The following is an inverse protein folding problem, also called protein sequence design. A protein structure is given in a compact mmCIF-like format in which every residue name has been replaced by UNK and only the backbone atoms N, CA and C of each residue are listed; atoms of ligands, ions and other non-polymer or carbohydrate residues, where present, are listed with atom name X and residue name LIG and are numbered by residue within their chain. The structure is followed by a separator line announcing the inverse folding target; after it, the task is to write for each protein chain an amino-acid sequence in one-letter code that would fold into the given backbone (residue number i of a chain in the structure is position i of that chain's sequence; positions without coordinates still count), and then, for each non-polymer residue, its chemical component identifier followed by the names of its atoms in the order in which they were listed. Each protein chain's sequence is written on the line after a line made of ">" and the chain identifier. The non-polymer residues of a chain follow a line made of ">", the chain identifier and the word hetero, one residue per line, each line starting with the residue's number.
data_IF_245314179297
#
_entry.id   IF_245314179297
#
_cell.length_a   1.000
_cell.length_b   1.000
_cell.length_c   1.000
_cell.angle_alpha   90.00
_cell.angle_beta   90.00
_cell.angle_gamma   90.00
#
_symmetry.space_group_name_H-M   'P 1'
#
loop_
_entity.id
_entity.type
_entity.pdbx_description
1 polymer ?
#
# COMPACT_ATOMS: atom_id res chain seq x y z
N UNK A 1 6.99 13.96 -8.64
CA UNK A 1 7.98 14.13 -7.44
C UNK A 1 7.69 13.13 -6.73
N UNK A 2 8.62 11.75 -6.01
CA UNK A 2 8.01 11.04 -5.16
C UNK A 2 7.84 12.23 -4.03
N UNK A 3 7.08 12.11 -3.24
CA UNK A 3 7.35 13.05 -1.80
C UNK A 3 8.20 12.17 -0.47
N UNK A 4 8.84 13.17 -0.27
CA UNK A 4 9.82 12.79 0.72
C UNK A 4 9.35 12.15 2.02
N UNK A 5 9.57 11.32 2.20
CA UNK A 5 9.45 10.99 3.53
C UNK A 5 10.47 11.75 4.80
N UNK A 6 9.61 12.32 5.98
CA UNK A 6 10.25 13.21 7.01
C UNK A 6 9.16 11.97 8.10
N UNK A 7 9.78 12.19 9.43
CA UNK A 7 9.71 11.82 10.62
C UNK A 7 9.72 12.60 11.73
N UNK A 8 9.18 12.66 12.15
CA UNK A 8 9.13 14.08 13.87
C UNK A 8 8.78 13.53 15.16
N UNK A 9 9.15 13.66 16.01
CA UNK A 9 9.11 12.95 17.24
C UNK A 9 8.89 14.00 18.24
N UNK A 10 8.12 14.61 19.16
CA UNK A 10 7.65 15.67 20.09
C UNK A 10 6.84 15.31 21.24
N UNK A 11 6.66 16.36 22.06
CA UNK A 11 6.19 15.99 23.06
C UNK A 11 4.33 16.72 22.67
N UNK A 12 3.44 16.07 23.69
CA UNK A 12 2.04 17.05 22.96
C UNK A 12 1.35 16.44 24.53
N UNK A 13 0.31 17.56 24.71
CA UNK A 13 -0.92 17.62 25.70
C UNK A 13 -1.69 15.83 25.05
N UNK A 14 -1.56 14.64 25.38
CA UNK A 14 -3.20 14.47 25.11
C UNK A 14 -4.34 13.93 26.30
N UNK A 15 -5.49 14.02 26.06
CA UNK A 15 -6.61 13.88 26.89
C UNK A 15 -6.29 13.20 27.94
N UNK A 16 -5.24 12.30 28.41
CA UNK A 16 -4.69 12.22 29.76
C UNK A 16 -3.87 12.26 30.09
N UNK A 17 -3.06 13.64 29.93
CA UNK A 17 -2.00 14.28 30.23
C UNK A 17 -0.76 14.12 28.95
N UNK A 18 0.36 14.67 29.72
CA UNK A 18 1.53 14.90 28.86
C UNK A 18 2.59 13.56 27.90
N UNK A 19 2.50 13.85 26.95
CA UNK A 19 3.34 12.35 26.27
C UNK A 19 4.00 12.82 24.92
N UNK A 20 4.50 11.72 24.62
CA UNK A 20 5.48 11.56 23.40
C UNK A 20 4.49 11.46 21.61
N UNK A 21 4.69 11.96 20.85
CA UNK A 21 4.12 11.50 19.33
C UNK A 21 5.10 11.78 18.37
N UNK A 22 5.17 10.65 17.50
CA UNK A 22 5.87 10.05 16.67
C UNK A 22 5.01 10.22 15.53
N UNK A 23 5.11 11.52 14.32
CA UNK A 23 4.72 11.01 13.14
C UNK A 23 5.69 10.84 11.71
N UNK A 24 4.88 9.68 11.16
CA UNK A 24 5.27 9.46 9.17
C UNK A 24 4.49 10.69 8.58
N UNK A 25 5.32 11.26 7.90
CA UNK A 25 4.52 12.27 6.69
C UNK A 25 5.37 11.59 5.22
N UNK A 26 3.99 11.34 4.51
CA UNK A 26 4.51 11.91 2.84
C UNK A 26 4.00 13.01 2.54
N UNK A 27 5.37 13.94 1.94
CA UNK A 27 4.43 15.41 1.87
C UNK A 27 4.07 15.90 3.28
N UNK A 28 2.79 16.32 2.91
CA UNK A 28 1.82 17.17 3.89
C UNK A 28 0.92 16.26 4.64
N UNK A 29 1.10 15.04 4.07
CA UNK A 29 0.18 14.41 4.74
C UNK A 29 0.67 13.05 5.73
N UNK A 30 0.29 13.03 7.11
CA UNK A 30 0.79 11.92 8.27
C UNK A 30 0.13 10.91 7.57
N UNK A 31 0.55 9.73 7.39
CA UNK A 31 0.79 8.11 7.13
C UNK A 31 0.71 7.35 8.43
N UNK A 32 1.58 7.48 8.86
CA UNK A 32 1.87 6.59 10.60
C UNK A 32 1.79 7.67 11.03
N UNK A 33 1.17 7.67 12.67
CA UNK A 33 1.43 7.81 14.29
C UNK A 33 1.70 6.68 15.33
N UNK A 34 2.79 7.26 16.16
CA UNK A 34 2.84 6.37 17.21
C UNK A 34 2.35 7.32 18.85
N UNK A 35 1.65 6.85 19.22
CA UNK A 35 1.11 7.80 21.13
C UNK A 35 1.86 7.06 22.32
N UNK A 36 2.16 8.00 22.67
CA UNK A 36 2.82 7.43 24.02
C UNK A 36 2.71 7.86 24.89
N UNK A 37 2.07 7.37 26.05
CA UNK A 37 1.46 7.96 27.34
C UNK A 37 1.75 7.29 28.31
N UNK A 38 2.35 7.34 29.40
CA UNK A 38 2.57 6.71 31.04
C UNK A 38 3.42 5.50 30.21
N UNK A 39 3.83 5.02 29.01
CA UNK A 39 4.48 3.59 28.75
C UNK A 39 3.95 3.22 27.70
N UNK A 40 2.19 3.67 27.39
CA UNK A 40 1.63 2.81 26.74
C UNK A 40 1.64 3.59 25.11
N UNK A 41 1.52 2.58 24.30
CA UNK A 41 1.90 2.96 23.02
C UNK A 41 0.33 2.53 21.91
N UNK A 42 0.29 3.97 21.31
CA UNK A 42 -1.03 3.88 20.84
C UNK A 42 -0.52 4.18 19.23
N UNK A 43 -0.05 3.08 18.69
CA UNK A 43 0.22 3.29 16.50
C UNK A 43 -1.11 3.16 15.32
N UNK A 44 -1.02 4.05 15.07
CA UNK A 44 -1.80 3.14 13.95
C UNK A 44 -1.64 4.03 12.42
N UNK A 45 -2.46 4.01 11.53
CA UNK A 45 -2.61 4.73 9.90
C UNK A 45 -3.47 4.91 9.71
N UNK A 46 -4.92 5.05 10.62
CA UNK A 46 -6.16 5.06 10.16
C UNK A 46 -6.93 6.08 11.23
N UNK A 47 -7.53 6.79 10.28
CA UNK A 47 -7.98 8.22 10.68
C UNK A 47 -9.14 7.86 11.35
N UNK A 48 -9.46 6.46 11.76
CA UNK A 48 -11.34 6.16 12.50
C UNK A 48 -10.46 5.69 13.61
N UNK A 49 -8.88 5.09 13.93
CA UNK A 49 -9.36 4.86 15.03
C UNK A 49 -8.64 5.87 16.10
N UNK A 50 -9.16 5.64 17.21
CA UNK A 50 -9.08 6.54 18.45
C UNK A 50 -9.48 5.61 19.66
N UNK A 51 -8.40 6.00 20.95
CA UNK A 51 -8.59 5.60 22.00
C UNK A 51 -8.76 6.66 23.15
N UNK A 52 -9.26 6.14 24.11
CA UNK A 52 -10.17 7.27 25.44
C UNK A 52 -8.68 8.15 26.17
N UNK A 53 -7.50 7.72 26.05
CA UNK A 53 -6.27 8.64 26.44
C UNK A 53 -5.86 9.48 25.66
N UNK A 54 -5.90 9.32 24.31
CA UNK A 54 -5.07 9.96 23.58
C UNK A 54 -5.91 10.37 22.17
N UNK A 55 -7.18 10.52 22.17
CA UNK A 55 -7.98 10.89 21.21
C UNK A 55 -7.88 10.18 19.65
N UNK A 56 -7.76 10.82 18.70
CA UNK A 56 -7.63 10.20 17.57
C UNK A 56 -6.25 9.60 17.41
N UNK A 57 -6.18 8.53 16.71
CA UNK A 57 -4.31 7.92 16.91
C UNK A 57 -3.44 7.92 15.62
N UNK A 58 -4.03 8.88 15.07
CA UNK A 58 -3.53 9.80 13.47
C UNK A 58 -4.03 11.08 13.36
N UNK A 59 -3.34 12.05 12.94
CA UNK A 59 -3.24 13.28 12.24
C UNK A 59 -4.21 13.25 11.30
N UNK A 60 -5.55 14.36 10.96
CA UNK A 60 -6.08 14.60 9.69
C UNK A 60 -5.65 15.77 9.21
N UNK A 61 -4.92 16.68 9.64
CA UNK A 61 -4.40 17.95 9.17
C UNK A 61 -3.03 18.00 8.25
N UNK A 62 -2.54 18.90 7.82
CA UNK A 62 -1.31 19.24 6.74
C UNK A 62 -0.34 19.35 7.89
N UNK A 63 1.25 19.02 7.56
CA UNK A 63 1.83 18.98 8.10
C UNK A 63 2.71 20.50 8.01
N UNK A 64 1.95 21.64 6.77
CA UNK A 64 2.10 22.79 7.09
C UNK A 64 1.52 23.36 8.59
N UNK A 65 0.34 22.69 8.79
CA UNK A 65 -0.48 23.74 10.14
C UNK A 65 -0.42 22.97 11.21
N UNK A 66 0.79 22.13 11.22
CA UNK A 66 1.50 22.07 12.59
C UNK A 66 2.63 22.56 12.87
N UNK A 67 2.41 23.26 14.32
CA UNK A 67 4.00 24.53 15.06
C UNK A 67 4.64 22.76 15.25
N UNK A 68 6.02 22.12 14.45
CA UNK A 68 7.15 21.51 14.49
C UNK A 68 8.10 22.46 15.28
N UNK A 69 7.92 23.66 15.57
CA UNK A 69 9.40 24.00 16.15
C UNK A 69 9.95 23.57 17.53
N UNK A 70 8.85 22.91 18.47
CA UNK A 70 9.92 21.71 19.68
C UNK A 70 9.95 20.44 19.30
N UNK A 71 9.68 20.26 18.05
CA UNK A 71 9.54 18.50 17.46
C UNK A 71 11.26 18.52 17.21
N UNK A 72 11.88 17.04 17.06
CA UNK A 72 12.60 16.52 17.01
C UNK A 72 12.72 15.75 15.31
N UNK A 73 13.37 16.36 14.28
CA UNK A 73 13.09 15.62 12.68
C UNK A 73 13.81 14.19 13.03
N UNK A 74 13.88 13.33 13.19
CA UNK A 74 14.37 11.77 13.78
C UNK A 74 14.45 10.91 12.26
N UNK A 75 15.17 10.24 12.19
CA UNK A 75 15.62 9.01 11.28
C UNK A 75 14.40 7.79 10.95
N UNK A 76 14.47 7.23 9.88
CA UNK A 76 13.18 6.22 9.12
C UNK A 76 13.80 5.49 10.14
N UNK A 77 15.13 4.94 10.51
CA UNK A 77 15.36 3.85 11.47
C UNK A 77 14.48 3.89 12.97
N UNK A 78 14.63 5.06 13.18
CA UNK A 78 14.52 5.37 14.54
C UNK A 78 13.29 5.01 14.63
N UNK A 79 12.48 6.11 13.85
CA UNK A 79 10.37 5.70 13.44
C UNK A 79 10.28 4.35 13.63
N UNK A 80 11.14 3.41 13.00
CA UNK A 80 10.51 2.20 12.66
C UNK A 80 11.19 1.53 13.99
N UNK A 81 11.89 1.61 14.30
CA UNK A 81 12.17 0.92 15.90
C UNK A 81 10.59 1.10 17.32
N UNK A 82 11.06 2.47 17.31
CA UNK A 82 8.90 2.57 17.67
C UNK A 82 8.06 1.86 17.32
N UNK A 83 7.80 2.07 15.82
CA UNK A 83 7.17 1.44 15.19
C UNK A 83 6.92 -0.58 15.49
N UNK A 84 8.06 -1.00 15.58
CA UNK A 84 8.08 -2.19 15.60
C UNK A 84 7.28 -2.58 16.83
N UNK A 85 8.43 -1.79 17.92
CA UNK A 85 7.78 -2.12 19.58
C UNK A 85 6.16 -1.51 19.15
N UNK A 86 5.51 -0.87 19.12
CA UNK A 86 4.69 -0.40 19.22
C UNK A 86 3.57 -1.19 18.79
N UNK A 87 3.92 -2.23 17.64
CA UNK A 87 3.01 -2.77 16.94
C UNK A 87 2.84 -3.90 17.08
N UNK A 88 3.64 -4.50 17.93
CA UNK A 88 4.54 -5.98 18.49
C UNK A 88 3.29 -7.12 18.90
N UNK A 89 2.02 -6.12 19.69
CA UNK A 89 1.10 -6.75 20.24
C UNK A 89 -0.39 -6.88 19.61
N UNK A 90 -0.35 -5.70 18.00
CA UNK A 90 -0.69 -5.85 16.94
C UNK A 90 -0.61 -6.61 15.76
N UNK A 91 -0.24 -8.04 15.69
CA UNK A 91 -0.04 -9.26 15.05
C UNK A 91 -1.11 -9.54 14.22
N UNK A 92 -2.15 -9.44 14.74
CA UNK A 92 -3.58 -9.63 14.00
C UNK A 92 -4.46 -8.85 13.13
N UNK A 93 -3.85 -7.48 13.92
CA UNK A 93 -4.11 -6.40 12.56
C UNK A 93 -3.24 -6.72 11.18
N UNK A 94 -2.13 -7.46 11.23
CA UNK A 94 -1.03 -7.50 10.49
C UNK A 94 -1.24 -8.22 9.54
N UNK A 95 -2.75 -9.16 9.28
CA UNK A 95 -2.58 -10.18 8.43
C UNK A 95 -3.56 -10.01 7.29
N UNK A 96 -3.31 -10.57 5.94
CA UNK A 96 -4.19 -10.91 5.18
C UNK A 96 -5.41 -11.80 5.36
N UNK A 97 -6.44 -10.60 4.44
CA UNK A 97 -8.09 -11.26 4.69
C UNK A 97 -7.88 -11.76 3.18
N UNK A 98 -8.19 -13.52 3.46
CA UNK A 98 -8.72 -14.18 2.50
C UNK A 98 -9.97 -14.22 2.42
N UNK A 99 -10.74 -13.81 0.90
CA UNK A 99 -11.99 -13.53 0.65
C UNK A 99 -12.26 -13.98 -0.45
N UNK A 100 -13.57 -15.03 -0.29
CA UNK A 100 -13.83 -15.53 -1.96
C UNK A 100 -14.81 -14.71 -2.91
N UNK A 101 -14.31 -14.28 -4.03
CA UNK A 101 -14.91 -13.66 -4.88
C UNK A 101 -14.20 -13.42 -6.51
N UNK A 102 -14.88 -11.85 -6.99
CA UNK A 102 -14.09 -12.04 -7.70
C UNK A 102 -13.54 -10.31 -7.81
N UNK A 103 -12.14 -10.63 -7.82
CA UNK A 103 -11.68 -9.12 -7.48
C UNK A 103 -11.52 -7.98 -7.77
N UNK A 104 -12.21 -7.93 -9.07
CA UNK A 104 -12.80 -6.48 -9.94
C UNK A 104 -13.83 -6.23 -9.29
N UNK A 105 -14.44 -7.30 -8.53
CA UNK A 105 -16.14 -6.04 -7.32
C UNK A 105 -15.05 -5.44 -6.17
N UNK A 106 -14.93 -4.09 -6.02
CA UNK A 106 -14.16 -3.52 -4.73
C UNK A 106 -14.95 -3.79 -3.74
N UNK A 107 -14.56 -4.75 -2.60
CA UNK A 107 -15.33 -4.60 -1.17
C UNK A 107 -15.97 -3.26 -0.80
N UNK A 108 -15.47 -2.87 -0.63
CA UNK A 108 -15.50 -1.10 -0.30
C UNK A 108 -15.47 0.23 -0.89
N UNK A 109 -15.54 1.50 -0.62
CA UNK A 109 -15.06 2.90 -0.84
C UNK A 109 -13.65 3.00 -0.62
N UNK A 110 -12.91 4.01 -0.98
CA UNK A 110 -11.66 4.08 -0.79
C UNK A 110 -10.57 2.75 -0.89
N UNK A 111 -10.74 2.70 -2.39
CA UNK A 111 -9.94 0.98 -2.10
C UNK A 111 -9.22 1.14 -3.41
N UNK A 112 -7.89 0.50 -3.55
CA UNK A 112 -6.82 0.34 -4.51
C UNK A 112 -6.86 -1.26 -5.41
N UNK A 113 -7.23 -1.50 -6.06
CA UNK A 113 -7.59 -2.93 -6.84
C UNK A 113 -5.90 -3.19 -7.20
N UNK A 114 -5.36 -3.77 -6.72
CA UNK A 114 -3.71 -3.92 -7.33
C UNK A 114 -3.36 -5.42 -8.04
N UNK A 115 -2.63 -5.30 -9.21
CA UNK A 115 -2.43 -6.68 -9.76
C UNK A 115 -0.73 -6.44 -10.58
N UNK A 116 -0.20 -7.66 -10.75
CA UNK A 116 0.80 -7.49 -11.72
C UNK A 116 0.67 -7.19 -13.43
N UNK A 117 1.38 -6.29 -13.82
CA UNK A 117 1.66 -6.68 -15.46
C UNK A 117 3.02 -6.29 -15.56
N UNK A 118 3.13 -7.16 -17.19
CA UNK A 118 4.17 -7.81 -17.71
C UNK A 118 5.47 -6.19 -18.12
N UNK A 119 6.15 -6.08 -18.59
CA UNK A 119 6.89 -5.09 -19.03
C UNK A 119 6.96 -5.48 -20.73
N UNK A 120 6.01 -5.75 -21.58
CA UNK A 120 5.76 -6.42 -23.31
C UNK A 120 4.35 -5.76 -23.53
N UNK A 121 3.65 -4.91 -22.70
CA UNK A 121 2.26 -4.38 -23.43
C UNK A 121 1.35 -5.44 -23.53
N UNK A 122 1.49 -6.52 -23.27
CA UNK A 122 0.58 -7.72 -23.26
C UNK A 122 -0.32 -7.39 -22.56
N UNK A 123 -1.62 -7.71 -22.97
CA UNK A 123 -3.02 -7.37 -21.57
C UNK A 123 -3.95 -8.74 -22.64
N UNK A 124 -4.09 -9.81 -22.40
CA UNK A 124 -5.38 -10.60 -22.58
C UNK A 124 -5.33 -12.16 -21.85
N UNK A 125 -5.24 -11.90 -20.58
CA UNK A 125 -5.07 -13.58 -20.45
C UNK A 125 -5.30 -13.65 -18.61
N UNK A 126 -6.01 -14.10 -17.80
CA UNK A 126 -6.55 -13.96 -16.93
C UNK A 126 -7.17 -12.75 -16.18
N UNK A 127 -6.63 -12.03 -14.71
CA UNK A 127 -7.64 -11.34 -14.09
C UNK A 127 -7.87 -10.06 -14.88
N UNK A 128 -6.77 -9.56 -15.79
CA UNK A 128 -6.78 -8.41 -16.62
C UNK A 128 -8.02 -8.09 -17.62
N UNK A 129 -8.44 -10.04 -18.20
CA UNK A 129 -9.86 -9.85 -19.13
C UNK A 129 -11.44 -9.03 -18.15
N UNK A 130 -11.44 -9.66 -17.25
CA UNK A 130 -12.49 -9.00 -16.13
C UNK A 130 -12.11 -7.96 -15.59
N UNK A 131 -10.98 -7.56 -15.50
CA UNK A 131 -10.17 -5.84 -15.30
C UNK A 131 -11.18 -5.06 -16.18
N UNK A 132 -10.56 -5.24 -17.47
CA UNK A 132 -10.85 -4.71 -18.48
C UNK A 132 -12.02 -4.40 -18.98
N UNK A 133 -13.12 -5.18 -18.20
CA UNK A 133 -14.34 -5.75 -18.75
C UNK A 133 -15.29 -4.59 -18.09
N UNK A 134 -14.81 -4.19 -17.09
CA UNK A 134 -15.39 -3.61 -16.16
C UNK A 134 -14.85 -2.09 -15.65
N UNK A 135 -13.12 -1.80 -15.47
CA UNK A 135 -12.52 -0.82 -16.17
C UNK A 135 -11.66 -0.78 -16.85
N UNK A 136 -12.35 0.15 -18.26
CA UNK A 136 -11.10 -0.24 -19.70
C UNK A 136 -9.88 1.23 -19.81
N UNK A 137 -10.31 1.82 -18.83
CA UNK A 137 -9.20 2.69 -18.60
C UNK A 137 -8.31 2.80 -17.95
N UNK A 138 -8.18 1.15 -17.26
CA UNK A 138 -6.99 0.57 -16.58
C UNK A 138 -5.74 0.01 -18.03
N UNK A 139 -6.69 -0.85 -19.14
CA UNK A 139 -5.81 -1.19 -19.95
C UNK A 139 -5.17 0.40 -20.86
N UNK A 140 -6.20 1.44 -21.04
CA UNK A 140 -5.10 1.91 -21.72
C UNK A 140 -4.17 2.55 -21.35
N UNK A 141 -4.46 2.96 -19.59
CA UNK A 141 -3.26 3.68 -19.17
C UNK A 141 -1.96 2.44 -19.11
N UNK A 142 -1.87 1.66 -19.21
CA UNK A 142 -1.03 0.38 -19.45
C UNK A 142 -0.29 0.22 -20.82
N UNK A 143 -0.82 0.59 -21.86
CA UNK A 143 -0.78 0.24 -23.28
C UNK A 143 -0.28 1.95 -23.53
N UNK A 144 -1.09 2.89 -23.08
CA UNK A 144 -0.12 4.25 -23.79
C UNK A 144 0.84 4.23 -22.68
N UNK A 145 1.74 3.64 -22.21
CA UNK A 145 3.18 3.52 -21.30
C UNK A 145 3.75 2.73 -22.44
N UNK A 146 3.56 2.20 -23.27
CA UNK A 146 4.41 1.65 -24.14
C UNK A 146 4.19 2.70 -25.54
N UNK A 147 3.58 3.69 -26.28
CA UNK A 147 3.80 4.51 -26.99
C UNK A 147 5.00 5.50 -27.07
N UNK A 148 5.55 5.26 -28.14
CA UNK A 148 6.52 5.95 -28.90
C UNK A 148 7.82 5.28 -28.53
N UNK A 149 7.93 4.03 -28.49
CA UNK A 149 9.51 3.01 -28.04
C UNK A 149 9.61 3.17 -26.60
N UNK A 150 8.63 3.44 -25.55
CA UNK A 150 9.06 3.15 -24.36
C UNK A 150 8.61 1.96 -23.86
N UNK A 151 9.25 1.81 -22.74
CA UNK A 151 9.20 0.32 -22.24
C UNK A 151 9.29 0.53 -20.56
N UNK A 152 7.78 0.76 -20.00
CA UNK A 152 8.32 0.78 -18.18
C UNK A 152 8.83 0.49 -17.77
N UNK A 153 9.74 0.87 -16.62
CA UNK A 153 10.62 -0.04 -15.97
C UNK A 153 10.42 -0.84 -15.01
N UNK A 154 10.78 -2.12 -14.85
CA UNK A 154 9.88 -2.75 -13.89
C UNK A 154 10.16 -2.12 -12.16
N UNK A 155 8.87 -1.95 -11.40
CA UNK A 155 9.10 -1.39 -10.16
C UNK A 155 8.14 -0.51 -10.03
N UNK A 156 7.50 -0.31 -11.53
CA UNK A 156 7.09 1.53 -11.70
C UNK A 156 5.45 0.79 -11.42
N UNK A 157 4.56 1.99 -10.77
CA UNK A 157 3.28 1.61 -10.75
C UNK A 157 2.01 2.76 -11.04
N UNK A 158 1.62 2.27 -12.13
CA UNK A 158 0.63 3.31 -12.75
C UNK A 158 -0.73 2.97 -11.66
N UNK A 159 -1.23 4.20 -11.26
CA UNK A 159 -2.39 4.55 -10.28
C UNK A 159 -3.27 4.86 -11.44
N UNK A 160 -4.64 4.46 -11.59
CA UNK A 160 -5.28 4.83 -12.34
C UNK A 160 -6.83 5.15 -11.77
N UNK A 161 -7.27 6.45 -11.85
CA UNK A 161 -8.63 6.53 -10.94
C UNK A 161 -9.59 6.23 -11.95
N UNK A 162 -10.55 5.35 -11.41
CA UNK A 162 -11.65 4.53 -12.11
C UNK A 162 -13.46 4.77 -11.88
N UNK A 163 -13.06 5.66 -10.64
CA UNK A 163 -14.46 5.78 -10.27
C UNK A 163 -13.85 7.47 -8.84
N UNK A 164 -14.15 8.32 -9.32
CA UNK A 164 -14.06 9.35 -8.27
C UNK A 164 -14.62 9.46 -6.79
N UNK A 165 -16.36 8.76 -7.05
CA UNK A 165 -17.53 9.00 -6.43
C UNK A 165 -16.81 7.95 -5.30
N UNK A 166 -16.47 6.99 -5.79
CA UNK A 166 -16.30 6.35 -4.53
C UNK A 166 -14.81 5.63 -4.17
N UNK A 167 -13.73 6.18 -4.57
CA UNK A 167 -12.29 6.82 -4.75
C UNK A 167 -11.87 5.40 -4.95
N UNK A 168 -12.03 4.72 -6.18
CA UNK A 168 -11.53 3.15 -6.48
C UNK A 168 -10.44 3.74 -7.85
N UNK A 169 -9.28 3.24 -6.91
CA UNK A 169 -8.15 2.98 -7.63
C UNK A 169 -7.83 1.35 -8.30
N UNK A 170 -7.26 1.76 -9.55
CA UNK A 170 -6.47 0.20 -10.31
C UNK A 170 -4.76 0.63 -9.82
N UNK A 171 -4.49 -0.13 -9.35
CA UNK A 171 -2.63 -0.44 -9.26
C UNK A 171 -1.86 -1.52 -11.00
N UNK A 172 -1.72 -1.09 -11.33
CA UNK A 172 -0.94 -1.44 -12.69
C UNK A 172 0.61 -1.45 -12.39
N UNK A 173 0.84 -2.63 -11.30
CA UNK A 173 2.36 -2.65 -10.79
C UNK A 173 3.23 -3.84 -11.67
N UNK A 174 4.47 -2.88 -12.52
CA UNK A 174 5.03 -3.43 -13.44
C UNK A 174 6.33 -4.46 -12.27
N UNK A 175 5.46 -5.91 -12.26
CA UNK A 175 6.50 -6.52 -11.94
C UNK A 175 6.91 -7.91 -12.47
N UNK A 176 6.18 -8.05 -13.86
CA UNK A 176 6.56 -9.66 -14.28
C UNK A 176 7.38 -9.15 -15.71
N UNK A 177 8.64 -9.22 -15.85
CA UNK A 177 9.06 -9.68 -17.04
C UNK A 177 8.94 -10.45 -17.65
N UNK A 178 8.33 -10.07 -19.08
CA UNK A 178 8.68 -10.95 -19.95
C UNK A 178 6.56 -11.90 -20.11
N UNK A 179 6.35 -12.78 -20.88
CA UNK A 179 5.18 -13.18 -20.99
C UNK A 179 5.52 -14.99 -20.25
N UNK A 180 4.54 -15.87 -20.24
CA UNK A 180 4.42 -17.40 -20.31
C UNK A 180 3.92 -17.45 -22.01
N UNK A 181 5.25 -18.32 -22.17
CA UNK A 181 5.14 -18.73 -23.38
C UNK A 181 3.62 -19.86 -23.64
N UNK A 182 3.52 -20.83 -23.04
CA UNK A 182 2.85 -21.62 -22.85
C UNK A 182 2.61 -22.62 -21.73
N UNK A 183 1.49 -23.54 -21.61
CA UNK A 183 0.83 -24.06 -20.54
C UNK A 183 2.11 -25.29 -19.58
N UNK A 184 3.02 -25.71 -20.60
CA UNK A 184 4.47 -26.43 -20.16
C UNK A 184 5.48 -25.21 -19.65
N UNK A 185 5.45 -24.16 -19.83
CA UNK A 185 6.71 -23.22 -19.45
C UNK A 185 6.55 -23.10 -17.80
N UNK A 186 7.83 -23.74 -17.48
CA UNK A 186 8.05 -23.36 -15.41
C UNK A 186 8.64 -22.38 -15.00
N UNK A 187 9.38 -21.18 -16.49
CA UNK A 187 10.10 -20.08 -16.06
C UNK A 187 9.14 -19.18 -14.75
N UNK A 188 9.73 -18.45 -13.79
CA UNK A 188 9.11 -17.45 -12.94
C UNK A 188 9.73 -16.14 -14.08
N UNK A 189 8.47 -15.64 -14.24
CA UNK A 189 8.59 -14.25 -15.23
C UNK A 189 8.09 -13.21 -13.76
N UNK A 190 7.48 -13.64 -13.18
CA UNK A 190 7.84 -12.24 -12.32
C UNK A 190 8.79 -12.07 -11.25
N UNK A 191 9.05 -10.90 -10.89
CA UNK A 191 10.55 -10.44 -10.40
C UNK A 191 9.93 -10.09 -8.92
N UNK A 192 10.65 -10.60 -7.87
CA UNK A 192 10.02 -10.34 -6.65
C UNK A 192 11.09 -8.98 -6.10
N UNK A 193 12.12 -8.77 -6.68
CA UNK A 193 12.54 -7.40 -6.16
C UNK A 193 11.74 -6.51 -6.92
N UNK A 194 11.49 -6.81 -8.09
CA UNK A 194 10.60 -5.52 -8.65
C UNK A 194 8.93 -5.46 -7.89
N UNK A 195 8.72 -6.49 -7.71
CA UNK A 195 7.43 -6.61 -6.72
C UNK A 195 7.13 -5.81 -5.62
N UNK A 196 8.54 -6.08 -4.70
CA UNK A 196 8.54 -5.57 -3.36
C UNK A 196 8.60 -3.81 -3.42
N UNK A 197 9.75 -3.17 -4.81
CA UNK A 197 9.39 -2.00 -4.77
C UNK A 197 7.98 -1.30 -5.32
N UNK A 198 7.20 -2.14 -6.05
CA UNK A 198 5.82 -1.72 -6.36
C UNK A 198 4.62 -1.97 -5.29
N UNK A 199 4.91 -2.68 -4.53
CA UNK A 199 4.62 -2.90 -3.17
C UNK A 199 4.59 -2.03 -1.66
N UNK A 200 5.85 -1.15 -2.03
CA UNK A 200 6.09 0.15 -0.91
C UNK A 200 5.43 0.96 -2.00
N UNK A 201 5.55 1.47 -3.47
CA UNK A 201 5.21 2.32 -3.70
C UNK A 201 3.44 2.63 -3.38
N UNK A 202 2.85 1.32 -3.48
CA UNK A 202 1.40 0.82 -3.33
C UNK A 202 0.99 1.44 -1.96
N UNK A 203 1.69 1.04 -0.66
CA UNK A 203 1.56 0.62 0.47
C UNK A 203 1.32 2.36 0.70
N UNK A 204 2.25 3.55 0.31
CA UNK A 204 3.14 4.81 0.17
C UNK A 204 1.35 5.25 -0.37
N UNK A 205 0.92 5.30 -1.57
CA UNK A 205 -0.07 5.59 -2.12
C UNK A 205 -1.26 5.40 -1.17
N UNK A 206 -1.87 4.15 -1.07
CA UNK A 206 -2.69 3.98 0.10
C UNK A 206 -2.64 4.76 1.58
N UNK A 207 -1.64 4.68 1.80
CA UNK A 207 -1.41 5.81 2.98
C UNK A 207 -1.99 7.35 3.02
N UNK A 208 -1.23 7.62 1.60
CA UNK A 208 -1.74 8.81 1.46
C UNK A 208 -3.33 9.10 1.15
N UNK A 209 -3.48 8.33 0.47
CA UNK A 209 -4.84 8.46 -0.12
C UNK A 209 -6.08 8.23 0.83
N UNK A 210 -5.64 7.36 1.83
CA UNK A 210 -6.77 6.97 2.67
C UNK A 210 -7.41 5.67 2.08
N UNK A 211 -6.29 5.00 1.88
CA UNK A 211 -7.08 3.44 0.60
C UNK A 211 -6.73 2.37 1.59
N UNK A 212 -8.01 1.26 1.51
CA UNK A 212 -7.38 0.22 1.95
C UNK A 212 -7.05 -0.89 0.64
N UNK A 213 -6.62 -1.89 0.66
CA UNK A 213 -5.73 -2.51 -0.61
C UNK A 213 -7.17 -4.09 -0.99
N UNK A 214 -6.99 -3.97 -2.29
CA UNK A 214 -7.68 -5.24 -2.89
C UNK A 214 -6.83 -5.97 -3.87
N UNK A 215 -6.35 -7.38 -4.03
CA UNK A 215 -5.34 -7.73 -5.14
C UNK A 215 -6.72 -9.43 -5.59
N UNK A 216 -6.63 -10.03 -6.58
CA UNK A 216 -6.58 -11.64 -6.29
C UNK A 216 -5.31 -12.12 -5.77
N UNK A 217 -4.90 -13.55 -5.76
CA UNK A 217 -3.44 -13.93 -5.90
C UNK A 217 -2.78 -13.58 -6.73
N UNK A 218 -2.04 -12.44 -7.07
CA UNK A 218 -0.91 -11.96 -7.79
C UNK A 218 0.21 -13.13 -8.24
N UNK A 219 0.80 -12.85 -9.15
CA UNK A 219 2.25 -13.41 -9.30
C UNK A 219 2.77 -15.14 -9.53
N UNK A 220 1.39 -15.55 -8.54
CA UNK A 220 1.65 -17.32 -8.37
C UNK A 220 0.85 -17.73 -9.73
N UNK A 221 0.15 -17.03 -10.70
CA UNK A 221 -0.39 -17.68 -12.31
C UNK A 221 0.23 -18.03 -13.27
N UNK A 222 -0.12 -17.03 -13.87
CA UNK A 222 0.76 -16.96 -15.26
C UNK A 222 2.41 -15.86 -15.28
N UNK A 223 2.43 -15.71 -13.78
CA UNK A 223 3.63 -15.01 -13.57
C UNK A 223 4.95 -16.53 -12.98
N UNK A 224 4.11 -17.14 -12.74
CA UNK A 224 5.32 -18.44 -12.03
C UNK A 224 5.57 -18.16 -10.97
N UNK A 225 5.20 -17.37 -9.93
CA UNK A 225 6.14 -16.91 -8.84
C UNK A 225 5.54 -17.99 -7.78
N UNK A 226 5.98 -17.88 -6.63
CA UNK A 226 5.81 -18.86 -5.12
C UNK A 226 5.22 -18.23 -4.36
N UNK A 227 3.57 -18.32 -4.19
CA UNK A 227 2.68 -17.46 -3.50
C UNK A 227 3.49 -17.23 -2.03
N UNK A 228 3.83 -18.37 -1.19
CA UNK A 228 4.49 -17.90 0.22
C UNK A 228 5.31 -16.67 0.46
N UNK A 229 6.14 -16.32 -0.96
CA UNK A 229 6.93 -15.48 -1.26
C UNK A 229 6.87 -14.28 -1.32
N UNK A 230 5.52 -14.11 -2.35
CA UNK A 230 4.47 -13.15 -2.51
C UNK A 230 3.68 -12.32 -1.16
N UNK A 231 2.92 -13.72 -0.50
CA UNK A 231 2.49 -13.24 0.79
C UNK A 231 3.38 -12.91 1.78
N UNK A 232 4.25 -13.19 1.59
CA UNK A 232 5.41 -12.66 2.80
C UNK A 232 6.10 -10.94 2.20
N UNK A 233 5.60 -10.80 0.98
CA UNK A 233 6.40 -9.31 0.38
C UNK A 233 4.59 -8.58 1.00
N UNK A 234 3.64 -8.99 0.93
CA UNK A 234 2.44 -8.06 0.84
C UNK A 234 2.76 -7.82 2.43
N UNK A 235 2.76 -9.35 3.61
CA UNK A 235 2.29 -8.83 5.08
C UNK A 235 3.51 -7.76 5.42
N UNK A 236 4.92 -7.88 4.78
CA UNK A 236 6.10 -6.81 4.80
C UNK A 236 5.78 -5.54 4.48
N UNK A 237 5.26 -5.32 3.23
CA UNK A 237 5.05 -4.11 2.39
C UNK A 237 3.42 -3.26 3.13
N UNK A 238 2.56 -3.86 3.27
CA UNK A 238 1.20 -3.68 3.07
C UNK A 238 1.29 -3.50 4.18
N UNK A 239 0.57 -4.69 5.03
CA UNK A 239 -0.04 -5.07 6.48
C UNK A 239 0.56 -4.73 7.79
N UNK A 240 2.48 -4.79 7.11
CA UNK A 240 3.08 -4.38 8.57
C UNK A 240 2.60 -2.52 8.85
N UNK A 241 1.98 -1.95 7.96
CA UNK A 241 2.04 -0.24 7.82
C UNK A 241 0.47 -0.16 8.08
N UNK A 242 -0.12 -1.46 8.77
CA UNK A 242 -1.46 -1.25 9.29
C UNK A 242 -2.71 -1.10 8.11
N UNK A 243 -2.53 -0.97 6.65
CA UNK A 243 -3.10 -1.23 5.70
C UNK A 243 -4.14 -2.35 5.68
N UNK A 244 -5.47 -2.11 5.54
CA UNK A 244 -6.20 -3.08 5.65
C UNK A 244 -6.05 -3.97 4.26
N UNK A 245 -5.91 -4.97 3.93
CA UNK A 245 -5.78 -5.86 2.85
C UNK A 245 -6.40 -6.87 2.72
N UNK A 246 -6.87 -7.09 1.05
CA UNK A 246 -7.46 -8.27 1.41
C UNK A 246 -7.35 -9.16 -0.15
N UNK A 247 -7.11 -10.56 0.07
CA UNK A 247 -7.21 -10.94 -1.27
C UNK A 247 -7.95 -11.77 -1.63
N UNK A 248 -8.33 -11.47 -2.52
CA UNK A 248 -9.58 -12.19 -2.91
C UNK A 248 -9.92 -13.61 -3.76
N UNK A 249 -10.01 -14.68 -3.47
CA UNK A 249 -9.94 -16.06 -4.19
C UNK A 249 -11.10 -16.71 -4.86
N UNK A 250 -10.69 -16.90 -6.33
CA UNK A 250 -11.92 -17.40 -7.31
C UNK A 250 -12.34 -18.80 -6.80
#
# INVERSE_FOLDING_TARGET
>A
MVDVKKYYKGNVDFIAGEGIILNEFIGEVATRQINIIDGDCYASSSLLDKNEKVGFLLYDGKKSDLDLSDAEEISNEEFETFWKTSTSSLQEKKQIKLLSGNAVEPLKKSIVIAHIVNNKGKWGKGFVLSLSNKYPSAKEYYLNSFNGNNIPELGTVDFVLVDAKEQIFIANMYAQDGIKKNVNDKNQYVCYASLEVCLEKLSDFALVNRLSVQMPRIGAGLGGGDWDVIESLILKKICYKMIDCNVIIL
#
